data_IF_305320741964
#
_entry.id   IF_305320741964
#
_cell.length_a   1.000
_cell.length_b   1.000
_cell.length_c   1.000
_cell.angle_alpha   90.00
_cell.angle_beta   90.00
_cell.angle_gamma   90.00
#
_symmetry.space_group_name_H-M   'P 1'
#
loop_
_entity.id
_entity.type
_entity.pdbx_description
1 polymer ?
#
# COMPACT_ATOMS: atom_id res chain seq x y z
N UNK A 1 52.28 48.08 -45.58
CA UNK A 1 51.65 46.84 -45.45
C UNK A 1 52.60 46.46 -44.31
N UNK A 2 52.23 46.39 -42.73
CA UNK A 2 53.48 46.21 -41.94
C UNK A 2 51.87 45.41 -40.89
N UNK A 3 52.79 44.11 -41.16
CA UNK A 3 51.94 42.68 -40.67
C UNK A 3 52.59 42.48 -39.21
N UNK A 4 51.84 42.71 -38.42
CA UNK A 4 51.83 42.37 -36.84
C UNK A 4 52.15 41.19 -36.60
N UNK A 5 52.97 40.28 -36.23
CA UNK A 5 53.60 39.44 -35.98
C UNK A 5 52.94 39.34 -33.96
N UNK A 6 51.61 38.41 -34.25
CA UNK A 6 50.77 38.25 -32.81
C UNK A 6 52.24 37.12 -32.00
N UNK A 7 52.50 37.51 -30.91
CA UNK A 7 53.82 36.69 -30.51
C UNK A 7 53.14 35.39 -29.57
N UNK A 8 54.33 34.15 -30.77
CA UNK A 8 53.32 32.79 -30.02
C UNK A 8 53.68 32.61 -28.30
N UNK A 9 54.25 33.16 -28.10
CA UNK A 9 54.23 33.23 -26.19
C UNK A 9 52.96 33.37 -26.14
N UNK A 10 51.96 34.75 -26.29
CA UNK A 10 50.71 34.53 -25.77
C UNK A 10 49.92 33.39 -25.87
N UNK A 11 49.82 32.71 -27.26
CA UNK A 11 48.98 31.88 -27.42
C UNK A 11 49.20 30.55 -26.49
N UNK A 12 50.77 30.14 -26.57
CA UNK A 12 50.82 29.19 -24.83
C UNK A 12 50.59 29.59 -23.85
N UNK A 13 50.27 30.71 -23.38
CA UNK A 13 49.77 31.34 -22.22
C UNK A 13 48.43 30.95 -22.13
N UNK A 14 47.86 31.72 -23.19
CA UNK A 14 46.49 31.12 -22.69
C UNK A 14 45.75 29.22 -22.89
N UNK A 15 46.74 29.08 -23.33
CA UNK A 15 46.20 27.34 -23.86
C UNK A 15 46.72 26.37 -22.33
N UNK A 16 47.77 27.24 -21.79
CA UNK A 16 48.18 26.72 -20.35
C UNK A 16 47.55 27.17 -19.25
N UNK A 17 45.80 27.84 -19.49
CA UNK A 17 45.03 28.08 -18.13
C UNK A 17 44.15 26.95 -18.43
N UNK A 18 43.87 26.58 -19.69
CA UNK A 18 42.73 25.80 -19.72
C UNK A 18 42.63 24.37 -19.40
N UNK A 19 44.01 23.97 -19.06
CA UNK A 19 43.47 22.62 -19.04
C UNK A 19 43.88 22.72 -16.45
N UNK A 20 42.86 23.27 -16.10
CA UNK A 20 42.85 23.03 -14.89
C UNK A 20 41.76 22.08 -14.76
N UNK A 21 42.14 21.08 -14.19
CA UNK A 21 41.12 19.76 -13.76
C UNK A 21 40.09 19.92 -13.47
N UNK A 22 38.92 19.67 -14.32
CA UNK A 22 37.67 20.31 -13.87
C UNK A 22 37.16 18.84 -13.10
N UNK A 23 37.50 19.05 -11.81
CA UNK A 23 37.07 18.25 -10.32
C UNK A 23 35.73 18.37 -10.71
N UNK A 24 34.33 17.45 -11.75
CA UNK A 24 33.25 17.70 -11.29
C UNK A 24 32.63 16.41 -10.81
N UNK A 25 33.67 15.53 -10.20
CA UNK A 25 33.55 14.50 -9.40
C UNK A 25 34.06 14.56 -7.64
N UNK A 26 33.56 14.37 -6.81
CA UNK A 26 34.08 14.32 -5.64
C UNK A 26 35.24 13.20 -5.61
N UNK A 27 36.06 12.69 -4.83
CA UNK A 27 36.77 11.85 -4.12
C UNK A 27 36.02 10.97 -3.56
N UNK A 28 36.62 9.09 -3.48
CA UNK A 28 36.38 8.60 -2.81
C UNK A 28 36.39 8.88 -1.40
N UNK A 29 36.89 10.17 -0.89
CA UNK A 29 36.56 10.82 0.28
C UNK A 29 35.87 11.12 0.58
N UNK A 30 35.39 12.45 -0.09
CA UNK A 30 34.03 13.19 -0.23
C UNK A 30 33.05 12.17 -0.11
N UNK A 31 32.59 11.28 -0.92
CA UNK A 31 31.85 10.23 -0.64
C UNK A 31 31.99 9.78 0.37
N UNK A 32 32.55 9.13 1.19
CA UNK A 32 32.84 8.53 2.30
C UNK A 32 32.25 9.66 3.26
N UNK A 33 33.23 10.18 2.80
CA UNK A 33 32.50 11.32 4.46
C UNK A 33 31.11 12.02 4.06
N UNK A 34 30.53 12.13 3.10
CA UNK A 34 28.80 12.78 2.93
C UNK A 34 28.27 11.35 3.63
N UNK A 35 28.40 10.31 2.80
CA UNK A 35 28.14 8.87 3.34
C UNK A 35 27.76 8.58 5.10
N UNK A 36 28.59 9.12 5.76
CA UNK A 36 29.41 9.10 7.09
C UNK A 36 28.33 10.30 7.71
N UNK A 37 28.15 11.15 7.09
CA UNK A 37 27.39 12.35 7.73
C UNK A 37 25.69 11.61 7.61
N UNK A 38 25.07 11.47 6.53
CA UNK A 38 24.14 10.89 6.65
C UNK A 38 23.76 9.59 7.93
N UNK A 39 24.92 8.61 7.99
CA UNK A 39 24.45 7.99 9.11
C UNK A 39 24.36 8.61 10.32
N UNK A 40 25.33 9.60 10.79
CA UNK A 40 25.50 10.21 11.80
C UNK A 40 23.84 11.41 11.80
N UNK A 41 23.65 11.88 11.13
CA UNK A 41 22.15 12.64 11.06
C UNK A 41 21.01 11.77 11.36
N UNK A 42 20.93 10.78 10.84
CA UNK A 42 19.91 9.45 10.54
C UNK A 42 19.84 9.03 11.75
N UNK A 43 20.76 8.72 12.83
CA UNK A 43 20.98 7.68 13.80
C UNK A 43 21.21 8.04 14.94
N UNK A 44 22.12 9.23 14.97
CA UNK A 44 22.70 9.50 16.30
C UNK A 44 22.78 11.13 16.48
N UNK A 45 22.52 12.27 15.72
CA UNK A 45 22.11 13.12 15.87
C UNK A 45 20.67 14.09 15.83
N UNK A 46 19.95 13.14 15.07
CA UNK A 46 18.74 13.72 14.97
C UNK A 46 17.94 12.76 16.46
N UNK A 47 17.54 13.55 17.54
CA UNK A 47 17.22 12.95 18.78
C UNK A 47 15.66 13.28 18.87
N UNK A 48 14.51 12.30 19.18
CA UNK A 48 13.36 12.72 19.13
C UNK A 48 12.43 13.21 18.99
N UNK A 49 12.59 12.99 17.43
CA UNK A 49 12.01 13.72 16.09
C UNK A 49 10.76 13.06 15.44
N UNK A 50 11.11 11.66 15.67
CA UNK A 50 9.59 10.87 15.15
C UNK A 50 8.97 9.83 16.26
N UNK A 51 7.88 10.07 16.08
CA UNK A 51 6.69 9.22 17.04
C UNK A 51 6.12 8.62 16.09
N UNK A 52 6.26 6.83 15.60
CA UNK A 52 5.82 6.58 15.27
C UNK A 52 4.53 5.10 15.70
N UNK A 53 3.42 5.78 16.19
CA UNK A 53 2.54 5.18 16.86
C UNK A 53 2.34 3.63 16.70
N UNK A 54 2.37 2.19 17.41
CA UNK A 54 1.72 1.19 17.16
C UNK A 54 1.08 0.63 18.04
N UNK A 55 0.00 1.22 17.85
CA UNK A 55 -1.49 0.91 18.96
C UNK A 55 -1.56 -0.47 19.39
N UNK A 56 -1.72 -0.30 20.58
CA UNK A 56 -2.26 -1.90 21.10
C UNK A 56 -3.49 -2.17 20.90
N UNK A 57 -4.00 -3.16 20.29
CA UNK A 57 -5.11 -3.75 19.79
C UNK A 57 -6.18 -3.65 20.88
N UNK A 58 -7.40 -2.57 21.09
CA UNK A 58 -8.38 -2.78 22.07
C UNK A 58 -7.93 -2.08 23.22
N UNK A 59 -6.63 -1.50 23.12
CA UNK A 59 -6.55 -1.00 24.43
C UNK A 59 -6.36 0.83 24.08
N UNK A 60 -6.10 1.56 25.11
CA UNK A 60 -6.07 3.15 24.76
C UNK A 60 -4.08 2.99 24.86
N UNK A 61 -3.21 2.27 24.54
CA UNK A 61 -2.05 2.18 24.63
C UNK A 61 -1.37 1.87 23.07
N UNK A 62 -0.13 2.53 22.74
CA UNK A 62 1.04 2.18 22.29
C UNK A 62 1.90 2.14 22.66
N UNK A 63 2.94 1.71 21.30
CA UNK A 63 4.62 1.80 21.71
C UNK A 63 4.82 2.33 20.79
N UNK A 64 6.10 2.36 20.76
CA UNK A 64 6.95 3.79 19.54
C UNK A 64 8.53 3.62 19.99
N UNK A 65 9.61 3.87 18.64
CA UNK A 65 10.74 3.58 18.69
C UNK A 65 11.28 5.46 18.86
N UNK A 66 12.85 5.08 19.67
CA UNK A 66 12.76 6.43 19.47
C UNK A 66 14.91 6.71 19.46
N UNK A 67 15.20 7.42 18.94
CA UNK A 67 16.80 7.41 18.81
C UNK A 67 16.77 8.90 20.05
N UNK A 68 17.77 8.60 21.50
CA UNK A 68 17.86 9.11 22.24
C UNK A 68 19.50 9.20 22.45
N UNK A 69 20.03 10.00 23.08
CA UNK A 69 21.75 9.84 23.66
C UNK A 69 22.32 8.92 23.80
N UNK A 70 21.52 7.69 24.78
CA UNK A 70 21.86 6.18 24.88
C UNK A 70 21.99 5.43 23.87
N UNK A 71 21.00 5.36 22.67
CA UNK A 71 20.53 4.46 21.24
C UNK A 71 19.48 4.87 21.17
N UNK A 72 18.88 3.90 20.61
CA UNK A 72 17.67 3.20 20.26
C UNK A 72 16.59 2.58 21.58
N UNK A 73 15.55 3.21 22.08
CA UNK A 73 14.88 2.50 22.75
C UNK A 73 13.40 2.48 22.51
N UNK A 74 12.73 1.48 23.15
CA UNK A 74 11.25 1.33 22.06
C UNK A 74 10.60 1.94 23.90
N UNK A 75 9.26 2.52 23.64
CA UNK A 75 8.86 3.19 24.57
C UNK A 75 7.53 2.96 24.63
N UNK A 76 6.78 2.16 26.00
CA UNK A 76 5.22 2.13 25.74
C UNK A 76 4.42 3.00 26.46
N UNK A 77 3.32 3.54 26.03
CA UNK A 77 2.40 5.10 26.53
C UNK A 77 1.11 4.45 26.91
N UNK A 78 0.58 4.90 28.04
CA UNK A 78 -0.79 4.75 28.35
C UNK A 78 -1.34 6.13 27.60
N UNK A 79 -1.98 6.31 26.78
CA UNK A 79 -2.23 7.67 26.45
C UNK A 79 -3.58 8.29 27.35
N UNK A 80 -4.48 7.20 28.18
CA UNK A 80 -5.29 7.82 29.11
C UNK A 80 -4.75 8.26 30.08
N UNK A 81 -3.92 7.54 31.05
CA UNK A 81 -3.05 8.17 31.88
C UNK A 81 -1.81 8.92 32.19
N UNK A 82 -1.90 9.16 30.49
CA UNK A 82 -0.63 10.19 30.18
C UNK A 82 1.11 9.93 30.53
N UNK A 83 0.92 8.43 30.75
CA UNK A 83 1.91 7.71 31.48
C UNK A 83 3.13 6.84 30.20
N UNK A 84 4.28 7.38 30.18
CA UNK A 84 5.05 6.61 29.04
C UNK A 84 6.50 5.92 30.04
N UNK A 85 6.57 4.59 29.39
CA UNK A 85 8.03 3.77 30.42
C UNK A 85 8.36 3.13 28.81
N UNK A 86 9.58 2.53 29.56
CA UNK A 86 9.83 1.05 28.43
C UNK A 86 9.18 0.16 28.03
N UNK A 87 8.87 -0.30 26.97
CA UNK A 87 8.48 -1.63 26.60
C UNK A 87 9.00 -2.84 27.14
N UNK A 88 10.13 -2.59 27.24
CA UNK A 88 10.64 -3.82 27.86
C UNK A 88 12.22 -3.54 28.46
N UNK A 89 12.83 -3.92 29.40
CA UNK A 89 13.99 -3.88 29.96
C UNK A 89 15.21 -4.18 28.95
N UNK A 90 15.93 -3.21 28.31
CA UNK A 90 16.93 -3.11 27.33
C UNK A 90 18.32 -3.76 27.63
N UNK A 91 18.37 -3.66 28.93
CA UNK A 91 19.75 -4.53 29.47
C UNK A 91 19.34 -5.88 29.64
N UNK A 92 17.87 -6.63 29.93
CA UNK A 92 17.72 -8.33 30.20
C UNK A 92 17.81 -8.20 29.16
N UNK A 93 17.11 -7.88 27.59
CA UNK A 93 16.95 -8.33 26.51
C UNK A 93 17.73 -8.33 25.88
N UNK A 94 18.70 -7.49 25.84
CA UNK A 94 20.26 -7.79 25.24
C UNK A 94 21.06 -8.71 25.95
N UNK A 95 21.25 -9.11 27.06
CA UNK A 95 21.92 -9.79 27.69
C UNK A 95 21.01 -11.67 27.23
N UNK A 96 19.84 -11.75 26.99
CA UNK A 96 19.21 -12.70 26.63
C UNK A 96 19.43 -13.09 24.73
N UNK A 97 19.17 -11.60 24.15
CA UNK A 97 19.78 -12.03 22.73
C UNK A 97 20.87 -12.29 22.82
N UNK A 98 21.83 -11.78 23.60
CA UNK A 98 23.28 -12.27 23.05
C UNK A 98 23.51 -13.85 23.47
N UNK A 99 22.60 -13.98 24.34
CA UNK A 99 23.59 -15.22 25.10
C UNK A 99 22.63 -16.74 24.11
N UNK A 100 21.56 -16.50 23.19
CA UNK A 100 20.87 -17.17 22.61
C UNK A 100 21.19 -16.51 21.30
N UNK A 101 21.78 -15.99 20.52
CA UNK A 101 22.05 -15.80 19.27
C UNK A 101 23.40 -16.07 19.20
N UNK A 102 24.42 -15.73 20.04
CA UNK A 102 25.70 -16.18 19.88
C UNK A 102 26.22 -14.73 19.84
N UNK A 103 25.55 -13.70 19.33
CA UNK A 103 26.63 -12.28 19.22
C UNK A 103 26.19 -11.39 20.44
N UNK A 104 27.36 -10.25 20.47
CA UNK A 104 27.22 -9.82 21.64
C UNK A 104 26.00 -8.28 21.03
N UNK A 105 24.86 -8.10 21.88
CA UNK A 105 23.99 -7.18 21.76
C UNK A 105 23.80 -6.10 23.04
N UNK A 106 23.94 -4.99 22.42
CA UNK A 106 24.38 -3.80 23.40
C UNK A 106 22.71 -3.21 23.58
N UNK A 107 22.59 -2.63 24.90
CA UNK A 107 21.18 -2.37 24.91
C UNK A 107 20.31 -1.37 24.29
N UNK A 108 21.09 -0.48 23.99
CA UNK A 108 20.91 0.72 23.19
C UNK A 108 20.98 0.44 21.94
N UNK A 109 21.30 -0.77 21.30
CA UNK A 109 21.11 -1.06 19.98
C UNK A 109 20.72 -1.90 19.01
N UNK A 110 19.40 -3.00 20.29
CA UNK A 110 18.81 -3.79 19.60
C UNK A 110 18.00 -3.12 18.57
N UNK A 111 17.83 -4.05 17.45
CA UNK A 111 16.87 -3.70 16.01
C UNK A 111 16.16 -5.07 15.80
N UNK A 112 14.85 -4.90 16.21
CA UNK A 112 13.79 -5.87 16.26
C UNK A 112 13.13 -5.42 15.10
N UNK A 113 12.34 -6.37 14.54
CA UNK A 113 11.18 -5.87 13.29
C UNK A 113 10.92 -6.83 13.47
N UNK A 114 9.22 -6.47 12.88
CA UNK A 114 7.76 -6.87 12.72
C UNK A 114 7.56 -7.61 14.65
N UNK A 115 7.38 -6.18 15.73
CA UNK A 115 7.33 -6.37 16.82
C UNK A 115 5.63 -6.52 16.68
N UNK A 116 5.15 -7.76 17.54
CA UNK A 116 3.69 -7.61 18.03
C UNK A 116 3.70 -8.01 20.18
N UNK A 117 2.59 -7.32 20.31
CA UNK A 117 2.50 -7.53 21.53
C UNK A 117 1.15 -8.18 22.30
N UNK A 118 0.98 -8.84 23.08
CA UNK A 118 -0.57 -8.95 23.59
C UNK A 118 -1.11 -7.25 24.46
N UNK A 119 -1.89 -7.39 25.30
CA UNK A 119 -2.82 -6.23 25.07
C UNK A 119 -2.86 -5.65 26.53
N UNK A 120 -1.61 -6.58 27.39
CA UNK A 120 -1.03 -5.99 28.49
C UNK A 120 0.66 -5.78 28.18
N UNK A 121 1.41 -5.82 26.99
CA UNK A 121 2.57 -5.58 26.41
C UNK A 121 3.31 -6.56 27.31
N UNK A 122 2.98 -7.68 27.83
CA UNK A 122 4.08 -8.33 28.66
C UNK A 122 4.35 -9.52 27.91
N UNK A 123 3.74 -10.13 26.93
CA UNK A 123 4.37 -10.90 25.82
C UNK A 123 4.87 -10.58 24.15
N UNK A 124 5.57 -10.35 23.85
CA UNK A 124 6.24 -9.76 22.75
C UNK A 124 6.49 -10.74 21.43
N UNK A 125 6.86 -10.30 21.00
CA UNK A 125 6.70 -11.31 19.34
C UNK A 125 7.60 -10.57 18.38
N UNK A 126 8.90 -10.94 17.93
CA UNK A 126 9.83 -10.16 17.16
C UNK A 126 10.62 -10.95 16.35
N UNK A 127 10.97 -10.15 15.67
CA UNK A 127 12.10 -10.61 14.76
C UNK A 127 13.49 -10.08 14.59
N UNK A 128 14.81 -10.42 15.09
CA UNK A 128 15.79 -10.52 15.29
C UNK A 128 16.92 -11.67 14.45
N UNK A 129 17.97 -10.94 13.93
CA UNK A 129 18.97 -11.64 13.20
C UNK A 129 18.38 -12.76 12.53
N UNK A 130 17.41 -12.79 11.82
CA UNK A 130 17.26 -13.69 10.78
C UNK A 130 16.10 -14.75 11.48
N UNK A 131 15.72 -15.14 12.77
CA UNK A 131 14.70 -15.93 13.79
C UNK A 131 13.65 -15.07 14.15
N UNK A 132 12.39 -15.51 14.49
CA UNK A 132 11.54 -15.23 15.26
C UNK A 132 11.99 -15.49 16.94
N UNK A 133 11.27 -14.84 17.38
CA UNK A 133 11.05 -14.85 19.21
C UNK A 133 10.05 -14.47 19.66
N UNK A 134 9.39 -15.25 20.54
CA UNK A 134 8.78 -14.62 21.97
C UNK A 134 9.68 -14.29 23.31
N UNK A 135 9.40 -13.27 23.84
CA UNK A 135 9.87 -12.97 24.86
C UNK A 135 8.78 -12.29 25.73
N UNK A 136 8.57 -12.76 27.10
CA UNK A 136 8.15 -12.30 28.11
C UNK A 136 9.01 -11.13 29.36
N UNK A 137 8.46 -9.93 29.11
CA UNK A 137 8.98 -8.91 29.74
C UNK A 137 9.28 -9.01 31.34
N UNK A 138 7.98 -10.10 32.09
CA UNK A 138 8.00 -9.73 33.43
C UNK A 138 8.71 -10.88 33.75
N UNK A 139 8.86 -12.18 33.43
CA UNK A 139 9.94 -13.13 33.60
C UNK A 139 11.27 -13.39 32.52
N UNK A 140 11.07 -12.44 32.11
CA UNK A 140 12.63 -12.43 31.14
C UNK A 140 13.11 -13.64 30.77
N UNK A 141 11.81 -14.07 30.12
CA UNK A 141 11.58 -15.42 29.48
C UNK A 141 11.85 -14.92 27.56
N UNK A 142 12.80 -15.88 27.72
CA UNK A 142 13.23 -15.57 25.67
C UNK A 142 13.31 -16.85 25.00
N UNK A 143 12.60 -17.20 24.03
CA UNK A 143 12.41 -18.44 23.31
C UNK A 143 12.32 -18.18 21.68
N UNK A 144 12.94 -19.20 20.88
CA UNK A 144 12.90 -19.47 19.91
C UNK A 144 11.68 -20.18 19.15
N UNK A 145 11.16 -18.98 18.32
CA UNK A 145 9.75 -19.54 17.80
C UNK A 145 10.12 -20.21 16.13
N UNK A 146 11.52 -19.97 15.53
CA UNK A 146 11.69 -20.53 14.00
C UNK A 146 12.83 -18.94 13.14
N UNK A 147 12.83 -19.83 11.79
CA UNK A 147 13.52 -18.61 11.23
C UNK A 147 12.59 -17.93 10.63
N UNK A 148 13.22 -17.14 10.18
CA UNK A 148 12.68 -15.79 9.13
C UNK A 148 12.73 -16.31 7.30
N UNK A 149 11.87 -16.63 7.01
CA UNK A 149 11.72 -16.84 5.96
C UNK A 149 12.70 -15.98 5.22
N UNK A 150 13.40 -15.85 4.15
CA UNK A 150 13.73 -14.87 3.11
C UNK A 150 12.40 -14.56 2.59
N UNK A 151 12.22 -13.30 2.29
CA UNK A 151 10.88 -12.42 1.51
C UNK A 151 11.24 -12.53 0.31
N UNK A 152 10.05 -13.19 -0.29
CA UNK A 152 10.01 -13.77 -1.94
C UNK A 152 10.37 -12.52 -2.67
N UNK A 153 10.76 -12.41 -3.42
CA UNK A 153 11.88 -11.70 -3.88
C UNK A 153 10.51 -10.26 -4.60
N UNK A 154 11.08 -9.46 -4.51
CA UNK A 154 9.67 -8.21 -4.67
C UNK A 154 9.33 -8.28 -6.15
N UNK A 155 8.81 -8.45 -6.72
CA UNK A 155 8.27 -8.05 -8.26
C UNK A 155 8.43 -6.67 -8.15
N UNK A 156 9.14 -6.49 -9.60
CA UNK A 156 9.55 -5.09 -10.24
C UNK A 156 8.09 -4.51 -10.23
N UNK A 157 7.25 -2.94 -10.08
CA UNK A 157 6.44 -2.48 -10.00
C UNK A 157 5.79 -2.75 -11.57
N UNK A 158 6.08 -2.74 -12.39
CA UNK A 158 5.24 -2.71 -13.09
C UNK A 158 5.58 -4.31 -13.92
N UNK A 159 5.59 -5.51 -13.04
CA UNK A 159 5.67 -6.88 -13.76
C UNK A 159 4.13 -7.27 -13.26
N UNK A 160 3.22 -7.34 -14.15
CA UNK A 160 1.97 -7.91 -14.31
C UNK A 160 1.57 -9.34 -13.34
N UNK A 161 0.94 -8.95 -12.48
CA UNK A 161 0.41 -10.68 -11.56
C UNK A 161 -0.31 -11.13 -12.67
N UNK A 162 -0.27 -12.53 -13.31
CA UNK A 162 -1.06 -13.24 -13.84
C UNK A 162 -2.31 -13.92 -13.29
N UNK A 163 -2.08 -13.31 -11.46
CA UNK A 163 -2.82 -13.74 -11.26
C UNK A 163 -3.09 -15.87 -10.84
N UNK A 164 -1.93 -16.61 -10.86
CA UNK A 164 -2.14 -18.30 -10.88
C UNK A 164 -1.54 -18.73 -10.26
N UNK A 165 -1.27 -17.83 -8.92
CA UNK A 165 -0.64 -18.14 -7.75
C UNK A 165 -1.61 -18.71 -6.74
N UNK A 166 -2.48 -18.30 -6.53
CA UNK A 166 -3.99 -18.72 -5.29
C UNK A 166 -4.02 -20.15 -5.04
N UNK A 167 -3.95 -20.31 -3.94
CA UNK A 167 -4.20 -21.76 -3.73
C UNK A 167 -5.87 -22.19 -3.60
N UNK A 168 -6.48 -23.39 -3.49
CA UNK A 168 -7.42 -23.35 -3.00
C UNK A 168 -8.29 -22.41 -2.10
N UNK A 169 -9.47 -22.03 -2.25
CA UNK A 169 -10.17 -21.86 -1.02
C UNK A 169 -11.27 -21.96 -0.09
N UNK A 170 -11.53 -22.24 0.92
CA UNK A 170 -12.49 -22.52 1.88
C UNK A 170 -13.75 -21.85 1.70
N UNK A 171 -14.78 -22.43 1.34
CA UNK A 171 -16.31 -21.10 1.78
C UNK A 171 -16.65 -21.47 3.16
N UNK A 172 -17.46 -19.57 3.37
CA UNK A 172 -16.90 -18.92 4.94
C UNK A 172 -17.85 -20.38 5.80
N UNK A 173 -18.91 -20.80 5.25
CA UNK A 173 -19.62 -22.05 6.10
C UNK A 173 -18.70 -23.20 5.86
N UNK A 174 -17.58 -23.71 5.79
CA UNK A 174 -16.55 -24.61 5.88
C UNK A 174 -16.65 -26.12 4.98
N UNK A 175 -18.13 -25.91 4.25
CA UNK A 175 -18.79 -27.19 3.37
C UNK A 175 -18.08 -27.26 1.92
N UNK A 176 -17.22 -26.07 1.35
CA UNK A 176 -16.68 -26.31 -0.37
C UNK A 176 -15.44 -25.64 -0.05
N UNK A 177 -14.66 -26.70 -0.81
CA UNK A 177 -13.58 -25.59 -1.49
C UNK A 177 -13.45 -25.34 -2.96
N UNK A 178 -13.39 -24.19 -3.03
CA UNK A 178 -12.93 -23.78 -4.67
C UNK A 178 -11.21 -23.84 -5.40
N UNK A 179 -11.55 -23.65 -6.19
CA UNK A 179 -9.90 -23.88 -6.77
C UNK A 179 -10.26 -23.54 -8.45
N UNK A 180 -8.96 -23.24 -8.85
CA UNK A 180 -8.65 -23.47 -10.46
C UNK A 180 -7.82 -24.63 -10.83
N UNK A 181 -8.55 -25.18 -11.64
CA UNK A 181 -7.85 -26.41 -12.78
C UNK A 181 -7.84 -26.24 -14.00
N UNK A 182 -7.06 -26.77 -15.06
CA UNK A 182 -6.92 -26.62 -16.39
C UNK A 182 -7.70 -25.13 -16.93
N UNK A 183 -7.50 -23.84 -16.52
CA UNK A 183 -7.45 -22.92 -16.56
C UNK A 183 -9.06 -22.32 -15.86
N UNK A 184 -9.63 -23.49 -15.39
CA UNK A 184 -11.30 -23.23 -15.21
C UNK A 184 -11.35 -23.62 -13.69
N UNK A 185 -12.87 -22.87 -12.93
CA UNK A 185 -13.24 -22.51 -12.14
C UNK A 185 -13.42 -24.19 -11.65
N UNK A 186 -13.43 -24.51 -10.11
CA UNK A 186 -14.03 -25.74 -9.91
C UNK A 186 -14.22 -26.02 -8.31
N UNK A 187 -15.37 -26.69 -7.90
CA UNK A 187 -15.78 -26.76 -6.07
C UNK A 187 -15.60 -28.45 -5.83
N UNK A 188 -15.52 -28.43 -5.31
CA UNK A 188 -15.33 -29.83 -4.33
C UNK A 188 -15.80 -29.50 -2.83
N UNK A 189 -16.19 -31.08 -2.23
CA UNK A 189 -16.47 -30.74 -0.37
C UNK A 189 -15.09 -30.68 -0.10
N UNK A 190 -15.44 -29.80 1.45
CA UNK A 190 -13.82 -29.94 1.98
C UNK A 190 -13.87 -31.04 2.53
N UNK A 191 -14.89 -32.42 2.76
CA UNK A 191 -14.15 -33.48 3.30
C UNK A 191 -13.26 -34.43 2.48
N UNK A 192 -13.50 -33.93 0.94
CA UNK A 192 -13.00 -34.66 -0.17
C UNK A 192 -14.08 -35.08 -0.63
N UNK A 193 -13.95 -35.26 -2.08
CA UNK A 193 -14.78 -35.76 -3.43
C UNK A 193 -16.07 -34.64 -3.47
N UNK A 194 -16.99 -35.26 -4.59
CA UNK A 194 -17.86 -34.15 -5.16
C UNK A 194 -17.56 -33.67 -5.87
N UNK A 195 -16.62 -33.33 -6.53
CA UNK A 195 -16.28 -32.59 -7.69
C UNK A 195 -16.92 -31.79 -8.68
N UNK A 196 -17.11 -30.91 -8.87
CA UNK A 196 -17.96 -30.23 -10.05
C UNK A 196 -17.44 -29.08 -10.49
N UNK A 197 -16.93 -29.14 -11.93
CA UNK A 197 -16.72 -28.01 -12.51
C UNK A 197 -17.55 -26.78 -12.98
N UNK A 198 -17.43 -25.59 -12.30
CA UNK A 198 -18.56 -24.31 -12.44
C UNK A 198 -17.91 -23.58 -14.07
N UNK A 199 -16.94 -23.81 -14.21
CA UNK A 199 -16.80 -23.20 -16.34
C UNK A 199 -16.43 -24.13 -17.05
N UNK A 200 -16.17 -23.73 -18.37
CA UNK A 200 -15.75 -24.67 -18.81
C UNK A 200 -15.09 -24.26 -20.29
N UNK A 201 -15.12 -22.50 -20.46
CA UNK A 201 -14.60 -21.69 -21.08
C UNK A 201 -13.03 -21.07 -20.67
N UNK A 202 -12.44 -21.79 -19.91
CA UNK A 202 -10.85 -21.31 -19.45
C UNK A 202 -10.30 -21.87 -20.87
N UNK A 203 -9.09 -21.54 -21.02
CA UNK A 203 -8.29 -21.59 -22.04
C UNK A 203 -6.71 -21.18 -21.24
N UNK A 204 -5.80 -21.22 -21.97
CA UNK A 204 -4.29 -20.32 -21.60
C UNK A 204 -4.39 -18.94 -22.24
N UNK A 205 -5.48 -18.50 -23.39
CA UNK A 205 -5.49 -17.46 -23.81
C UNK A 205 -6.60 -16.75 -23.54
N UNK A 206 -7.35 -17.10 -22.21
CA UNK A 206 -8.44 -16.45 -21.76
C UNK A 206 -8.83 -17.82 -19.96
N UNK A 207 -8.14 -17.07 -19.28
CA UNK A 207 -8.00 -18.21 -18.02
C UNK A 207 -8.70 -17.52 -16.62
N UNK A 208 -9.10 -18.33 -15.83
CA UNK A 208 -9.78 -18.19 -14.86
C UNK A 208 -8.73 -17.95 -13.46
N UNK A 209 -8.83 -16.76 -12.95
CA UNK A 209 -7.94 -16.48 -11.82
C UNK A 209 -8.24 -17.43 -10.37
N UNK A 210 -6.76 -17.61 -9.87
CA UNK A 210 -6.60 -18.38 -9.25
C UNK A 210 -7.13 -17.34 -7.67
N UNK A 211 -7.08 -16.29 -7.65
CA UNK A 211 -7.53 -15.69 -6.40
C UNK A 211 -8.99 -15.16 -6.77
N UNK A 212 -9.84 -16.44 -6.07
CA UNK A 212 -11.14 -16.61 -5.68
C UNK A 212 -11.68 -15.93 -4.57
N UNK A 213 -12.92 -15.33 -4.74
CA UNK A 213 -13.59 -14.99 -3.60
C UNK A 213 -14.98 -15.63 -3.46
N UNK A 214 -15.49 -16.25 -2.10
CA UNK A 214 -16.69 -16.77 -1.32
C UNK A 214 -17.27 -15.77 -1.36
N UNK A 215 -19.25 -15.61 -1.86
CA UNK A 215 -20.03 -14.87 -0.95
C UNK A 215 -20.08 -14.99 0.20
N UNK A 216 -20.49 -13.99 1.11
CA UNK A 216 -21.05 -14.13 2.40
C UNK A 216 -21.55 -15.32 3.06
N UNK A 217 -22.75 -15.77 2.09
CA UNK A 217 -23.45 -17.18 2.31
C UNK A 217 -23.45 -18.07 2.01
N UNK A 218 -21.98 -18.47 1.08
CA UNK A 218 -21.32 -19.91 1.19
C UNK A 218 -22.15 -19.98 -0.89
N UNK A 219 -23.04 -19.66 -0.91
CA UNK A 219 -23.59 -19.58 -2.20
C UNK A 219 -23.54 -19.81 -3.48
N UNK A 220 -22.09 -18.68 -4.01
CA UNK A 220 -21.55 -18.35 -4.72
C UNK A 220 -19.68 -18.36 -4.69
N UNK A 221 -19.18 -18.21 -5.96
CA UNK A 221 -18.03 -17.91 -6.06
C UNK A 221 -18.02 -17.16 -6.86
N UNK A 222 -17.08 -16.12 -6.72
CA UNK A 222 -16.67 -14.81 -7.94
C UNK A 222 -15.15 -15.64 -8.19
N UNK A 223 -14.89 -15.65 -9.26
CA UNK A 223 -13.10 -15.38 -9.87
C UNK A 223 -13.30 -14.53 -11.35
N UNK A 224 -11.95 -13.61 -11.80
CA UNK A 224 -11.97 -13.28 -12.95
C UNK A 224 -11.26 -13.91 -13.89
N UNK A 225 -12.51 -13.97 -14.67
CA UNK A 225 -11.63 -14.33 -16.34
C UNK A 225 -10.67 -13.51 -16.99
N UNK A 226 -9.65 -13.52 -16.92
CA UNK A 226 -8.37 -13.10 -17.51
C UNK A 226 -7.88 -13.35 -19.04
N UNK A 227 -7.93 -12.55 -19.76
CA UNK A 227 -7.58 -11.97 -21.21
C UNK A 227 -6.21 -11.70 -20.99
N UNK A 228 -4.53 -12.39 -20.80
CA UNK A 228 -3.86 -11.48 -20.80
C UNK A 228 -3.54 -10.95 -22.04
N UNK A 229 -2.64 -9.86 -21.55
CA UNK A 229 -1.53 -9.39 -23.02
C UNK A 229 -0.50 -10.12 -23.29
N UNK A 230 0.26 -10.21 -24.78
CA UNK A 230 1.30 -9.92 -25.00
C UNK A 230 2.23 -9.80 -23.72
N UNK A 231 3.29 -10.03 -23.22
CA UNK A 231 4.76 -10.17 -21.99
C UNK A 231 5.60 -8.47 -23.24
N UNK A 232 5.94 -7.53 -23.16
CA UNK A 232 6.56 -7.02 -23.36
C UNK A 232 7.49 -6.87 -22.45
N UNK A 233 8.84 -6.15 -23.13
CA UNK A 233 10.11 -6.27 -22.63
C UNK A 233 10.97 -5.03 -23.25
N UNK A 234 11.26 -4.33 -21.60
CA UNK A 234 12.69 -3.00 -22.28
C UNK A 234 13.80 -3.77 -21.72
N UNK A 235 15.18 -3.58 -22.11
CA UNK A 235 16.62 -3.72 -22.19
C UNK A 235 17.41 -2.92 -21.55
N UNK A 236 18.20 -3.26 -20.61
CA UNK A 236 19.13 -2.58 -20.05
C UNK A 236 20.32 -3.25 -19.54
N UNK A 237 21.73 -2.41 -19.82
CA UNK A 237 22.68 -3.11 -19.40
C UNK A 237 23.20 -1.73 -18.32
N UNK A 238 23.70 -3.47 -16.96
CA UNK A 238 24.97 -2.87 -15.69
C UNK A 238 26.21 -3.44 -16.29
N UNK A 239 26.77 -1.84 -16.62
CA UNK A 239 28.18 -2.01 -17.43
C UNK A 239 29.30 -1.86 -16.50
N UNK A 240 28.98 -2.04 -15.45
CA UNK A 240 29.59 -2.68 -13.95
C UNK A 240 29.16 -3.30 -13.04
N UNK A 241 28.04 -4.35 -12.89
CA UNK A 241 28.17 -5.21 -11.69
C UNK A 241 29.21 -5.37 -10.50
N UNK A 242 28.79 -5.54 -9.74
CA UNK A 242 29.62 -5.60 -8.74
C UNK A 242 30.59 -7.11 -8.40
N UNK A 243 30.00 -8.01 -9.06
CA UNK A 243 30.50 -9.41 -8.65
C UNK A 243 30.89 -9.71 -9.62
N UNK A 244 31.00 -9.26 -10.95
CA UNK A 244 32.02 -9.40 -12.11
C UNK A 244 32.41 -8.22 -13.14
N UNK A 245 33.82 -8.85 -13.88
CA UNK A 245 33.81 -7.50 -14.79
C UNK A 245 32.77 -7.40 -16.27
N UNK A 246 32.21 -8.28 -16.35
CA UNK A 246 31.83 -8.43 -17.78
C UNK A 246 30.68 -7.79 -17.61
N UNK A 247 29.98 -6.56 -18.66
CA UNK A 247 28.74 -6.31 -18.32
C UNK A 247 27.44 -7.80 -18.35
N UNK A 248 26.06 -6.68 -17.72
CA UNK A 248 24.89 -7.94 -17.52
C UNK A 248 23.96 -7.02 -18.06
N UNK A 249 23.39 -8.02 -19.01
CA UNK A 249 21.78 -7.59 -20.05
C UNK A 249 20.84 -7.53 -18.66
N UNK A 250 20.21 -6.81 -18.49
CA UNK A 250 19.22 -6.87 -18.08
C UNK A 250 18.08 -6.83 -18.87
N UNK A 251 16.94 -7.70 -18.86
CA UNK A 251 15.32 -7.66 -19.36
C UNK A 251 14.46 -7.47 -18.25
N UNK A 252 13.38 -6.34 -18.67
CA UNK A 252 11.86 -5.96 -17.55
C UNK A 252 10.66 -6.31 -18.17
N UNK A 253 10.15 -6.90 -17.50
CA UNK A 253 8.82 -6.67 -18.20
C UNK A 253 8.08 -5.06 -17.80
N UNK A 254 7.84 -4.56 -19.33
CA UNK A 254 7.15 -3.28 -19.30
C UNK A 254 6.63 -2.89 -20.72
N UNK A 255 5.02 -2.98 -20.41
CA UNK A 255 4.26 -2.38 -21.31
C UNK A 255 4.74 -1.25 -21.47
N UNK A 256 4.69 -0.64 -22.86
CA UNK A 256 4.63 1.27 -23.23
C UNK A 256 2.99 1.39 -23.51
N UNK A 257 3.07 2.92 -23.46
CA UNK A 257 1.96 3.84 -23.83
C UNK A 257 1.62 3.07 -25.39
N UNK A 258 0.41 2.28 -25.52
CA UNK A 258 -0.38 2.18 -26.52
C UNK A 258 -0.14 0.51 -26.96
N UNK A 259 0.54 -0.32 -26.35
CA UNK A 259 0.72 -1.97 -25.57
C UNK A 259 -0.82 -2.49 -25.36
N UNK A 260 -0.91 -3.53 -25.72
CA UNK A 260 -2.53 -4.52 -25.63
C UNK A 260 -1.86 -4.46 -23.39
N UNK A 261 -3.16 -3.71 -23.10
CA UNK A 261 -3.48 -4.58 -21.63
C UNK A 261 -4.10 -5.86 -21.36
N UNK A 262 -3.88 -6.40 -20.63
CA UNK A 262 -4.86 -7.62 -19.92
C UNK A 262 -6.03 -7.51 -19.52
N UNK A 263 -6.97 -8.03 -19.75
CA UNK A 263 -8.98 -7.44 -19.92
C UNK A 263 -9.26 -8.64 -18.38
N UNK A 264 -9.71 -8.29 -17.45
CA UNK A 264 -10.54 -9.12 -16.93
C UNK A 264 -12.08 -9.32 -16.78
N UNK A 265 -12.69 -9.71 -16.68
CA UNK A 265 -14.67 -9.83 -16.35
C UNK A 265 -14.80 -10.78 -15.07
N UNK A 266 -15.36 -9.97 -14.15
CA UNK A 266 -15.81 -10.91 -12.85
C UNK A 266 -16.86 -11.54 -13.25
N UNK A 267 -16.96 -13.04 -12.73
CA UNK A 267 -17.72 -14.13 -12.86
C UNK A 267 -18.19 -14.53 -11.62
N UNK A 268 -19.50 -14.74 -11.84
CA UNK A 268 -20.11 -15.35 -10.58
C UNK A 268 -20.75 -16.67 -11.21
N UNK A 269 -20.42 -17.80 -9.67
CA UNK A 269 -20.51 -18.89 -10.09
C UNK A 269 -21.96 -19.61 -9.02
N UNK A 270 -23.26 -19.86 -9.01
CA UNK A 270 -23.74 -20.59 -8.07
C UNK A 270 -23.18 -22.25 -8.12
N UNK A 271 -22.61 -22.81 -6.92
CA UNK A 271 -22.40 -23.85 -6.33
C UNK A 271 -23.10 -24.99 -6.75
N UNK A 272 -24.64 -24.64 -6.44
CA UNK A 272 -25.48 -25.66 -6.57
C UNK A 272 -25.73 -26.23 -7.64
N UNK A 273 -26.39 -25.21 -8.44
CA UNK A 273 -26.18 -24.90 -9.90
C UNK A 273 -25.87 -25.34 -11.21
N UNK A 274 -24.93 -25.10 -11.04
CA UNK A 274 -23.17 -24.44 -11.70
C UNK A 274 -24.07 -23.53 -13.00
N UNK A 275 -24.32 -22.62 -12.49
CA UNK A 275 -25.03 -21.65 -13.06
C UNK A 275 -24.17 -20.18 -13.07
N UNK A 276 -23.35 -19.89 -14.39
CA UNK A 276 -22.95 -18.86 -14.32
C UNK A 276 -23.14 -17.42 -14.98
N UNK A 277 -22.71 -16.68 -13.81
CA UNK A 277 -23.10 -15.16 -14.51
C UNK A 277 -22.14 -14.46 -15.28
N UNK A 278 -22.14 -14.24 -16.35
CA UNK A 278 -20.92 -13.37 -16.87
C UNK A 278 -21.59 -12.17 -17.36
N UNK A 279 -21.11 -10.65 -17.24
CA UNK A 279 -21.77 -9.97 -17.08
C UNK A 279 -21.41 -8.69 -18.45
N UNK A 280 -22.02 -7.90 -19.07
CA UNK A 280 -21.53 -7.19 -19.65
C UNK A 280 -20.24 -6.56 -19.44
N UNK A 281 -19.73 -5.95 -20.58
CA UNK A 281 -18.23 -5.41 -19.92
C UNK A 281 -18.58 -4.08 -20.76
N UNK A 282 -19.23 -3.42 -21.04
CA UNK A 282 -19.80 -2.37 -22.03
C UNK A 282 -19.40 -1.16 -20.87
N UNK A 283 -19.80 -0.98 -19.49
CA UNK A 283 -19.14 0.04 -18.35
C UNK A 283 -17.96 -0.04 -17.85
N UNK A 284 -17.16 -0.83 -18.59
CA UNK A 284 -15.53 -1.11 -18.44
C UNK A 284 -14.51 -2.00 -19.35
N UNK A 285 -15.14 -1.42 -20.67
CA UNK A 285 -14.61 -2.49 -21.81
C UNK A 285 -13.32 -1.73 -22.08
N UNK A 286 -13.01 -0.33 -21.59
CA UNK A 286 -11.30 0.19 -22.00
C UNK A 286 -10.23 0.29 -21.07
N UNK A 287 -9.93 -1.32 -20.38
CA UNK A 287 -9.55 -1.30 -18.92
C UNK A 287 -7.75 -1.08 -19.13
N UNK A 288 -8.12 -0.35 -18.22
CA UNK A 288 -6.03 0.20 -17.60
C UNK A 288 -6.05 -0.86 -16.36
N UNK A 289 -6.91 -0.63 -15.90
CA UNK A 289 -7.28 -1.68 -14.49
C UNK A 289 -8.53 -2.09 -14.11
N UNK A 290 -8.99 -3.01 -13.42
CA UNK A 290 -10.42 -3.68 -12.54
C UNK A 290 -9.83 -4.02 -11.04
N UNK A 291 -10.11 -3.77 -9.98
CA UNK A 291 -9.50 -3.67 -8.76
C UNK A 291 -10.64 -3.94 -7.88
N UNK A 292 -10.55 -4.00 -6.50
CA UNK A 292 -11.10 -4.04 -5.45
C UNK A 292 -12.38 -4.37 -5.51
N UNK A 293 -12.12 -5.64 -6.14
CA UNK A 293 -13.67 -6.94 -5.95
C UNK A 293 -14.20 -7.40 -4.62
N UNK A 294 -15.00 -6.71 -4.00
CA UNK A 294 -15.84 -6.86 -2.73
C UNK A 294 -17.40 -7.55 -2.83
N UNK A 295 -17.50 -8.54 -2.47
CA UNK A 295 -18.61 -8.99 -2.08
C UNK A 295 -19.54 -8.15 -1.10
N UNK A 296 -20.90 -7.61 -1.33
CA UNK A 296 -21.74 -7.03 -0.42
C UNK A 296 -22.03 -8.31 0.78
N UNK A 297 -22.11 -7.48 1.82
CA UNK A 297 -22.61 -8.43 3.26
C UNK A 297 -23.91 -9.40 3.10
N UNK A 298 -24.90 -8.56 2.48
CA UNK A 298 -26.20 -9.56 2.08
C UNK A 298 -26.25 -10.85 0.62
N UNK A 299 -24.84 -10.67 0.05
CA UNK A 299 -24.57 -11.61 -0.50
C UNK A 299 -25.30 -11.45 -2.18
N UNK A 300 -25.69 -9.88 -2.34
CA UNK A 300 -26.70 -9.86 -3.46
C UNK A 300 -26.00 -9.65 -4.53
N UNK A 301 -24.79 -8.98 -4.47
CA UNK A 301 -24.04 -8.44 -5.34
C UNK A 301 -22.82 -8.21 -5.15
N UNK A 302 -21.61 -7.32 -5.87
CA UNK A 302 -20.34 -7.82 -5.67
C UNK A 302 -19.80 -5.77 -6.16
N UNK A 303 -19.00 -5.37 -5.73
CA UNK A 303 -18.52 -3.99 -6.01
C UNK A 303 -17.14 -4.05 -6.69
N UNK A 304 -16.91 -3.65 -7.69
CA UNK A 304 -15.29 -3.51 -8.14
C UNK A 304 -15.13 -2.13 -8.71
N UNK A 305 -13.65 -1.75 -8.88
CA UNK A 305 -13.39 -0.45 -9.52
C UNK A 305 -12.63 -0.29 -10.31
N UNK A 306 -13.09 0.28 -11.89
CA UNK A 306 -13.17 0.60 -12.99
C UNK A 306 -11.89 1.85 -13.06
N UNK A 307 -10.42 1.77 -13.71
CA UNK A 307 -10.05 2.74 -14.15
C UNK A 307 -9.53 2.53 -15.52
N UNK A 308 -10.31 3.53 -16.21
CA UNK A 308 -10.20 3.62 -18.16
C UNK A 308 -8.80 3.76 -18.49
N UNK A 309 -8.59 2.99 -19.18
CA UNK A 309 -7.23 3.09 -20.22
C UNK A 309 -7.13 4.97 -20.45
N UNK A 310 -6.09 5.79 -19.91
CA UNK A 310 -6.07 7.55 -20.25
C UNK A 310 -5.99 7.96 -18.99
N UNK A 311 -7.00 7.08 -18.32
CA UNK A 311 -7.15 7.41 -16.58
C UNK A 311 -8.31 8.99 -16.66
N UNK A 312 -9.03 8.98 -17.81
CA UNK A 312 -10.30 9.94 -18.31
C UNK A 312 -11.56 9.69 -16.94
N UNK A 313 -11.80 8.38 -17.02
CA UNK A 313 -12.76 7.82 -16.56
C UNK A 313 -12.69 6.99 -15.30
N UNK A 314 -12.97 7.41 -13.93
CA UNK A 314 -12.78 6.14 -12.88
C UNK A 314 -14.32 5.98 -12.62
N UNK A 315 -14.51 4.43 -12.19
CA UNK A 315 -16.11 4.14 -12.04
C UNK A 315 -15.96 2.88 -10.54
N UNK A 316 -16.75 2.73 -9.75
CA UNK A 316 -17.16 2.52 -9.18
C UNK A 316 -18.51 1.76 -9.50
N UNK A 317 -18.51 0.49 -9.75
CA UNK A 317 -19.71 -0.63 -10.56
C UNK A 317 -19.86 -2.26 -9.70
N UNK A 318 -21.11 -1.97 -9.68
CA UNK A 318 -21.55 -2.98 -9.23
C UNK A 318 -22.21 -4.28 -10.21
N UNK A 319 -22.00 -5.42 -9.74
CA UNK A 319 -22.41 -6.32 -10.19
C UNK A 319 -23.45 -7.13 -9.46
N UNK A 320 -24.73 -7.04 -9.91
CA UNK A 320 -25.53 -8.05 -9.16
C UNK A 320 -25.53 -9.85 -9.56
N UNK A 321 -25.52 -10.51 -8.39
CA UNK A 321 -25.81 -11.78 -7.83
C UNK A 321 -26.80 -12.69 -8.58
N UNK A 322 -27.86 -11.90 -8.64
CA UNK A 322 -28.92 -12.27 -9.55
C UNK A 322 -29.27 -12.43 -10.50
N UNK A 323 -29.06 -11.78 -11.62
CA UNK A 323 -28.74 -11.91 -13.15
C UNK A 323 -27.35 -11.25 -13.85
N UNK A 324 -26.28 -10.93 -13.16
CA UNK A 324 -25.69 -10.64 -13.54
C UNK A 324 -25.43 -9.29 -13.94
N UNK A 325 -26.11 -8.38 -13.80
CA UNK A 325 -26.24 -7.14 -14.20
C UNK A 325 -25.27 -6.35 -13.75
N UNK A 326 -24.85 -5.11 -14.80
CA UNK A 326 -23.78 -4.13 -14.07
C UNK A 326 -24.81 -2.83 -14.11
N UNK A 327 -23.86 -2.18 -12.77
CA UNK A 327 -24.37 -0.82 -12.97
C UNK A 327 -23.31 0.22 -11.89
N UNK A 328 -23.39 1.32 -12.79
CA UNK A 328 -22.20 2.52 -12.07
C UNK A 328 -23.32 3.22 -10.65
N UNK A 329 -22.21 3.24 -9.85
CA UNK A 329 -22.60 3.13 -8.22
C UNK A 329 -21.90 4.83 -8.53
N UNK A 330 -20.59 4.92 -8.53
CA UNK A 330 -20.32 6.47 -9.06
C UNK A 330 -19.23 6.80 -9.78
N UNK A 331 -19.66 7.37 -10.54
CA UNK A 331 -18.33 7.55 -12.14
C UNK A 331 -17.51 8.96 -11.66
N UNK A 332 -16.21 8.86 -11.43
CA UNK A 332 -15.65 10.54 -12.10
C UNK A 332 -15.50 10.15 -13.31
N UNK A 333 -15.48 11.66 -14.22
CA UNK A 333 -15.18 11.78 -15.42
C UNK A 333 -14.35 13.25 -15.59
N UNK A 334 -12.61 13.05 -16.07
CA UNK A 334 -12.34 14.57 -16.25
C UNK A 334 -11.90 14.22 -18.02
N UNK A 335 -12.05 15.44 -18.12
CA UNK A 335 -11.33 15.90 -19.75
C UNK A 335 -10.19 15.57 -19.70
N UNK A 336 -8.87 15.84 -18.95
CA UNK A 336 -7.74 15.90 -18.74
C UNK A 336 -7.20 14.02 -18.03
N UNK A 337 -7.70 13.97 -16.96
CA UNK A 337 -7.00 13.33 -15.66
C UNK A 337 -7.66 12.96 -14.44
N UNK A 338 -8.31 11.91 -13.84
CA UNK A 338 -8.72 11.27 -13.22
C UNK A 338 -7.86 10.71 -11.67
N UNK A 339 -7.81 12.15 -10.92
CA UNK A 339 -5.99 11.81 -10.14
C UNK A 339 -6.83 10.49 -9.24
N UNK A 340 -6.92 9.40 -9.88
CA UNK A 340 -7.71 8.08 -9.12
C UNK A 340 -6.57 7.48 -7.97
N UNK A 341 -5.14 7.66 -7.68
CA UNK A 341 -4.63 7.27 -6.49
C UNK A 341 -4.93 7.69 -5.25
N UNK A 342 -5.70 9.27 -5.12
CA UNK A 342 -5.93 10.07 -4.19
C UNK A 342 -7.64 9.53 -3.83
N UNK A 343 -8.46 8.63 -4.46
CA UNK A 343 -9.31 8.89 -4.35
C UNK A 343 -9.76 7.74 -2.71
N UNK A 344 -10.54 8.38 -1.97
CA UNK A 344 -10.83 7.23 -0.91
C UNK A 344 -12.49 6.95 -1.51
N UNK A 345 -12.82 5.63 -0.18
CA UNK A 345 -14.19 4.94 -0.92
C UNK A 345 -13.91 4.09 1.18
N UNK A 346 -15.70 4.43 1.36
CA UNK A 346 -15.65 3.68 2.61
C UNK A 346 -17.38 3.47 2.38
N UNK A 347 -17.40 2.62 2.44
CA UNK A 347 -18.95 1.63 2.39
C UNK A 347 -19.25 1.69 4.02
N UNK A 348 -20.25 2.15 4.46
CA UNK A 348 -20.52 2.25 5.78
C UNK A 348 -21.41 0.97 5.80
N UNK A 349 -21.16 0.46 7.33
CA UNK A 349 -21.79 -0.78 8.03
C UNK A 349 -23.05 -1.10 8.08
N UNK A 350 -24.32 0.43 7.07
CA UNK A 350 -25.54 0.10 7.19
C UNK A 350 -25.74 -0.35 5.75
N UNK A 351 -24.51 -0.45 4.92
CA UNK A 351 -24.51 -1.22 3.64
C UNK A 351 -25.38 0.36 2.35
N UNK A 352 -26.11 1.25 2.75
CA UNK A 352 -26.42 2.20 2.04
C UNK A 352 -26.35 3.02 1.64
N UNK A 353 -24.62 4.03 2.50
CA UNK A 353 -24.02 5.32 2.25
C UNK A 353 -22.85 4.99 1.70
N UNK A 354 -21.97 5.59 0.96
CA UNK A 354 -20.72 5.66 0.80
C UNK A 354 -19.83 6.73 0.86
N UNK A 355 -18.84 7.24 1.50
CA UNK A 355 -17.92 7.98 1.72
C UNK A 355 -17.24 8.18 0.42
N UNK A 356 -17.10 9.08 -0.75
CA UNK A 356 -16.26 9.13 -1.81
C UNK A 356 -15.43 10.36 -1.48
N UNK A 357 -14.15 10.61 -2.20
CA UNK A 357 -13.62 11.80 -2.08
C UNK A 357 -13.53 11.94 -3.55
N UNK A 358 -13.29 13.22 -4.28
CA UNK A 358 -13.63 13.63 -5.88
C UNK A 358 -13.31 14.98 -5.33
N UNK A 359 -12.61 15.33 -6.61
CA UNK A 359 -12.35 16.38 -7.39
C UNK A 359 -12.89 17.64 -8.33
N UNK A 360 -14.34 17.17 -8.11
CA UNK A 360 -15.49 17.88 -9.16
C UNK A 360 -15.41 19.16 -8.56
N UNK A 361 -15.01 19.93 -7.89
CA UNK A 361 -15.29 21.13 -7.45
C UNK A 361 -13.64 22.15 -7.54
N UNK A 362 -12.44 21.32 -8.01
CA UNK A 362 -11.35 21.84 -8.34
C UNK A 362 -10.29 21.65 -6.83
N UNK A 363 -11.24 20.87 -5.86
CA UNK A 363 -10.23 20.36 -4.74
C UNK A 363 -10.88 19.59 -4.56
N UNK A 364 -9.69 18.62 -3.71
CA UNK A 364 -10.29 17.07 -3.34
C UNK A 364 -11.42 17.14 -1.73
N UNK A 365 -12.63 17.01 -2.09
CA UNK A 365 -13.54 16.98 -1.35
C UNK A 365 -14.09 15.57 -0.89
N UNK A 366 -14.81 15.44 0.44
CA UNK A 366 -15.43 14.22 0.47
C UNK A 366 -16.86 14.45 0.25
N UNK A 367 -17.66 13.37 -0.31
CA UNK A 367 -19.21 13.51 -0.67
C UNK A 367 -19.27 12.30 -0.20
N UNK A 368 -20.96 12.50 0.56
CA UNK A 368 -21.49 11.32 0.86
C UNK A 368 -22.67 10.20 -0.18
N UNK A 369 -22.91 9.51 -1.11
CA UNK A 369 -23.29 8.65 -1.66
C UNK A 369 -24.34 8.23 -1.30
N UNK A 370 -25.68 7.95 -1.92
CA UNK A 370 -26.82 7.35 -1.29
C UNK A 370 -26.33 5.76 -2.76
N UNK A 371 -26.29 4.86 -2.15
CA UNK A 371 -25.92 3.50 -2.54
C UNK A 371 -27.18 3.05 -3.60
N UNK A 372 -28.02 3.20 -3.13
CA UNK A 372 -29.30 2.84 -3.65
C UNK A 372 -29.33 3.49 -5.52
N UNK A 373 -29.31 4.87 -5.49
CA UNK A 373 -28.90 5.54 -6.67
C UNK A 373 -27.79 5.68 -7.14
N UNK A 374 -27.06 5.83 -6.62
CA UNK A 374 -25.64 6.13 -7.15
C UNK A 374 -25.28 7.86 -7.42
N UNK A 375 -26.68 8.61 -6.22
CA UNK A 375 -26.23 9.95 -6.28
C UNK A 375 -25.46 10.31 -4.75
N UNK A 376 -25.23 11.48 -4.63
CA UNK A 376 -24.24 12.63 -3.92
C UNK A 376 -25.26 12.78 -2.79
N UNK A 377 -25.86 12.51 -1.92
CA UNK A 377 -26.67 13.28 -0.94
C UNK A 377 -26.16 14.72 -0.54
N UNK A 378 -24.79 14.78 -0.22
CA UNK A 378 -24.19 16.18 0.43
C UNK A 378 -22.68 15.64 0.42
N UNK A 379 -22.29 16.86 -0.01
CA UNK A 379 -20.77 17.47 -0.16
C UNK A 379 -20.53 17.57 1.58
N UNK A 380 -19.59 16.54 1.86
CA UNK A 380 -19.19 16.57 3.83
C UNK A 380 -17.79 17.81 3.81
N UNK A 381 -17.16 18.09 3.25
CA UNK A 381 -16.07 19.15 3.20
C UNK A 381 -16.01 20.08 1.87
N UNK A 382 -16.12 21.00 2.09
CA UNK A 382 -15.84 22.21 0.84
C UNK A 382 -15.11 23.49 1.67
N UNK A 383 -14.76 24.00 0.25
CA UNK A 383 -13.72 24.90 0.62
C UNK A 383 -12.77 25.32 -0.95
N UNK A 384 -11.66 26.26 -0.65
CA UNK A 384 -10.63 26.20 -1.62
C UNK A 384 -9.41 25.52 -0.76
N UNK A 385 -9.41 24.46 -0.36
CA UNK A 385 -8.77 23.45 0.37
C UNK A 385 -8.84 22.49 -0.45
N UNK A 386 -7.54 21.29 0.21
CA UNK A 386 -7.50 19.84 -0.19
C UNK A 386 -7.10 19.10 1.06
N UNK A 387 -8.65 17.81 1.09
CA UNK A 387 -8.29 16.77 1.39
C UNK A 387 -6.83 16.09 1.15
N UNK A 388 -6.05 15.51 1.78
CA UNK A 388 -5.14 14.68 1.78
C UNK A 388 -5.54 13.22 1.99
N UNK A 389 -6.15 12.94 3.14
CA UNK A 389 -6.70 11.33 3.44
C UNK A 389 -7.56 11.08 4.51
N UNK A 390 -8.19 10.62 4.51
CA UNK A 390 -8.74 10.05 5.57
C UNK A 390 -8.03 9.08 6.30
N UNK A 391 -8.31 9.28 7.66
CA UNK A 391 -7.54 8.43 8.87
C UNK A 391 -8.54 7.63 9.40
N UNK A 392 -9.15 7.90 9.74
CA UNK A 392 -10.43 7.01 10.26
C UNK A 392 -11.84 7.17 10.16
N UNK A 393 -12.78 6.70 10.03
CA UNK A 393 -14.16 6.96 10.07
C UNK A 393 -15.03 6.41 11.34
N UNK A 394 -15.40 7.34 12.15
CA UNK A 394 -16.11 6.41 13.44
C UNK A 394 -17.96 6.69 12.87
N UNK A 395 -18.01 5.83 12.31
CA UNK A 395 -19.63 5.55 12.26
C UNK A 395 -20.52 5.16 13.58
N UNK A 396 -20.29 5.11 14.51
CA UNK A 396 -20.85 5.05 15.54
C UNK A 396 -21.12 6.75 16.53
N UNK A 397 -20.24 7.31 16.22
CA UNK A 397 -20.47 8.90 16.39
C UNK A 397 -20.51 9.82 15.23
N UNK A 398 -20.99 9.53 14.19
CA UNK A 398 -21.09 9.66 12.64
C UNK A 398 -19.71 10.91 12.21
N UNK A 399 -18.81 10.62 12.61
CA UNK A 399 -17.34 11.42 12.51
C UNK A 399 -16.42 11.01 11.58
N UNK A 400 -15.74 11.80 10.87
CA UNK A 400 -14.71 11.68 10.03
C UNK A 400 -13.30 11.97 10.58
N UNK A 401 -12.28 11.59 10.80
CA UNK A 401 -11.28 12.21 11.10
C UNK A 401 -9.95 12.08 9.51
N UNK A 402 -9.29 13.43 9.22
CA UNK A 402 -8.84 13.35 7.99
C UNK A 402 -7.87 14.74 8.16
N UNK A 403 -7.08 14.32 6.96
CA UNK A 403 -5.71 15.35 6.89
C UNK A 403 -5.90 16.07 5.73
N UNK A 404 -5.51 17.70 5.99
CA UNK A 404 -5.92 18.90 4.90
C UNK A 404 -4.79 19.51 4.61
N UNK A 405 -4.77 20.37 3.72
CA UNK A 405 -3.62 21.37 2.73
C UNK A 405 -4.49 22.60 2.58
N UNK A 406 -4.14 23.99 3.10
CA UNK A 406 -4.33 24.87 2.92
C UNK A 406 -5.73 25.48 3.36
N UNK A 407 -6.20 24.70 4.23
CA UNK A 407 -7.18 25.26 5.71
C UNK A 407 -6.86 26.75 5.64
N UNK A 408 -5.89 26.67 6.38
CA UNK A 408 -4.89 28.00 6.92
C UNK A 408 -4.66 29.01 6.18
N UNK A 409 -4.97 29.99 5.59
CA UNK A 409 -4.68 30.65 4.73
C UNK A 409 -2.99 31.36 5.14
N UNK A 410 -2.80 31.94 6.25
CA UNK A 410 -1.58 32.76 6.54
C UNK A 410 -0.21 32.12 7.10
N UNK A 411 -0.48 30.45 6.53
CA UNK A 411 0.71 28.86 6.46
C UNK A 411 0.70 29.13 4.86
N UNK A 412 2.18 28.31 5.15
CA UNK A 412 2.58 27.69 3.94
C UNK A 412 1.59 26.68 3.57
N UNK A 413 0.73 26.78 2.54
CA UNK A 413 -0.35 25.93 1.40
C UNK A 413 -0.04 24.31 1.36
N UNK A 414 1.22 24.12 1.70
CA UNK A 414 1.56 22.46 1.77
C UNK A 414 1.78 21.74 3.09
N UNK A 415 1.34 22.59 4.02
CA UNK A 415 1.77 22.22 5.33
C UNK A 415 0.49 21.27 5.63
N UNK A 416 0.59 20.18 6.53
CA UNK A 416 -0.42 19.30 6.51
C UNK A 416 -0.89 19.35 8.16
N UNK A 417 -2.39 19.48 8.27
CA UNK A 417 -2.81 19.61 9.55
C UNK A 417 -3.93 18.69 9.78
N UNK A 418 -4.57 18.12 10.66
CA UNK A 418 -5.20 16.91 11.18
C UNK A 418 -6.64 17.40 11.85
N UNK A 419 -7.98 17.15 10.78
CA UNK A 419 -9.06 17.58 11.38
C UNK A 419 -9.79 16.55 11.81
N UNK A 420 -11.17 16.58 12.45
CA UNK A 420 -12.61 16.28 12.35
C UNK A 420 -13.61 16.77 11.67
N UNK A 421 -14.72 16.49 11.16
CA UNK A 421 -15.70 16.67 10.79
C UNK A 421 -17.43 15.68 10.87
N UNK A 422 -17.99 15.98 11.38
CA UNK A 422 -19.32 15.01 11.29
C UNK A 422 -20.00 14.72 9.89
N UNK A 423 -20.62 13.98 9.49
CA UNK A 423 -20.97 13.19 8.26
C UNK A 423 -21.77 14.38 8.03
N UNK A 424 -22.77 15.07 8.28
CA UNK A 424 -23.20 16.58 8.06
C UNK A 424 -22.61 17.17 7.43
N UNK A 425 -21.00 17.40 7.08
CA UNK A 425 -20.43 18.72 7.02
C UNK A 425 -20.12 19.64 8.36
N UNK A 426 -21.31 19.62 9.49
CA UNK A 426 -20.98 20.62 10.69
C UNK A 426 -19.81 20.01 11.85
N UNK A 427 -19.54 20.79 12.18
CA UNK A 427 -18.42 20.70 13.72
C UNK A 427 -17.35 20.12 13.04
N UNK A 428 -16.81 21.33 11.92
CA UNK A 428 -15.24 20.91 11.92
C UNK A 428 -14.41 21.16 12.83
N UNK A 429 -13.09 20.61 13.16
CA UNK A 429 -12.22 21.35 14.08
C UNK A 429 -10.82 20.48 13.98
N UNK A 430 -10.28 21.79 14.00
CA UNK A 430 -9.12 21.19 13.95
C UNK A 430 -7.96 20.46 14.98
N UNK A 431 -7.02 19.83 15.00
CA UNK A 431 -6.32 18.46 16.23
C UNK A 431 -5.34 19.14 16.05
N UNK A 432 -4.69 19.82 15.25
CA UNK A 432 -3.28 20.27 15.12
C UNK A 432 -3.03 21.92 14.74
N UNK A 433 -3.48 22.53 15.85
CA UNK A 433 -3.12 23.95 15.54
C UNK A 433 -1.89 24.77 15.15
N UNK A 434 -0.85 23.98 15.94
CA UNK A 434 0.41 24.56 15.86
C UNK A 434 0.90 24.50 14.72
N UNK A 435 1.53 25.86 14.10
CA UNK A 435 1.91 25.95 12.78
C UNK A 435 3.30 24.72 12.43
N UNK A 436 3.19 24.42 11.13
CA UNK A 436 3.83 23.76 10.57
C UNK A 436 3.52 22.13 10.21
N UNK A 437 4.45 21.15 9.24
CA UNK A 437 3.85 19.78 8.98
C UNK A 437 3.69 18.69 10.03
N UNK A 438 2.64 18.82 9.92
CA UNK A 438 2.17 17.51 11.20
C UNK A 438 1.89 15.93 10.41
N UNK A 439 2.46 14.88 11.32
CA UNK A 439 2.18 13.56 11.11
C UNK A 439 1.61 12.53 11.85
N UNK A 440 0.84 12.05 12.04
CA UNK A 440 -0.12 10.97 12.29
C UNK A 440 0.22 9.55 12.13
#
# INVERSE_FOLDING_TARGET
MTRHKIPVVLMAALMACTSLPSSAQGTADDYNRAYSLREKYSQSHVLYADVEPHWIEDTDSFWYVRNTERGREYALVDARGARRTDLFNHERLAERLSAMSGKKVEPYRIYINKVRTDRTAENLRFEFDGRRWAYNTKENTLTKEGNVHAPAPQRHWMEVDDEKSGGPVTSPDGRYVAFVRDDNVWVRNSSGGGERQLSIDGTQGNYYSTYIQWSPDSRRVMACRIRPAAKRYVYYVESSPADQLQPVLHKQEYAKPGDELRFKVPCIFEVETGRALIPSTELFANQYDLHSMRWNADSKGLTFEYNERGHKVYRLLEMSATDGSVRTLIEEKEEKYVNYPRIFRHLLADARRIIWSSERDNYNHLYMYDRATGKPTRQITKGRWYVRGVQHVDEQNGVIYFSANGVNKDEDPYFIHYYRINFDGSGMKELTPEEGMHRC
#
